data_IF_138587718392
#
_entry.id   IF_138587718392
#
_cell.length_a   1.000
_cell.length_b   1.000
_cell.length_c   1.000
_cell.angle_alpha   90.00
_cell.angle_beta   90.00
_cell.angle_gamma   90.00
#
_symmetry.space_group_name_H-M   'P 1'
#
loop_
_entity.id
_entity.type
_entity.pdbx_description
1 polymer ?
#
# COMPACT_ATOMS: atom_id res chain seq x y z
N UNK A 1 -3.17 11.38 -11.68
CA UNK A 1 -2.15 12.34 -10.96
C UNK A 1 -1.45 11.16 -10.07
N UNK A 2 0.20 11.45 -9.72
CA UNK A 2 1.09 10.49 -8.89
C UNK A 2 1.70 11.22 -7.86
N UNK A 3 1.49 10.01 -6.47
CA UNK A 3 2.64 11.15 -5.60
C UNK A 3 3.49 9.51 -4.69
N UNK A 4 4.54 10.15 -4.41
CA UNK A 4 5.39 9.44 -3.41
C UNK A 4 5.71 9.88 -2.38
N UNK A 5 5.38 9.04 -0.65
CA UNK A 5 5.60 9.71 0.28
C UNK A 5 6.85 8.81 1.18
N UNK A 6 7.42 9.16 2.26
CA UNK A 6 7.95 8.19 2.76
C UNK A 6 8.24 8.72 3.55
N UNK A 7 8.16 7.42 4.83
CA UNK A 7 8.08 7.64 6.25
C UNK A 7 9.15 6.95 6.97
N UNK A 8 9.16 7.10 8.06
CA UNK A 8 9.69 6.72 8.80
C UNK A 8 9.49 5.33 9.40
N UNK A 9 10.48 3.70 9.46
CA UNK A 9 9.68 2.72 10.14
C UNK A 9 10.76 1.62 10.87
N UNK A 10 10.35 1.21 11.83
CA UNK A 10 11.59 0.58 12.88
C UNK A 10 11.59 -0.99 11.97
N UNK A 11 12.75 -1.46 12.15
CA UNK A 11 12.84 -2.90 11.57
C UNK A 11 11.59 -4.31 11.73
N UNK A 12 10.94 -3.81 12.69
CA UNK A 12 9.11 -4.57 12.78
C UNK A 12 8.53 -4.26 12.11
N UNK A 13 8.57 -2.87 11.73
CA UNK A 13 7.63 -2.39 10.81
C UNK A 13 7.63 -2.69 9.60
N UNK A 14 8.96 -2.74 9.16
CA UNK A 14 9.52 -3.04 7.96
C UNK A 14 9.37 -4.41 7.55
N UNK A 15 9.39 -5.21 8.35
CA UNK A 15 9.30 -6.70 8.20
C UNK A 15 7.82 -7.06 8.17
N UNK A 16 6.54 -6.47 8.75
CA UNK A 16 5.70 -6.41 8.90
C UNK A 16 4.90 -6.17 7.11
N UNK A 17 5.47 -4.90 6.37
CA UNK A 17 5.40 -4.90 5.53
C UNK A 17 5.73 -5.54 4.38
N UNK A 18 7.04 -6.20 4.35
CA UNK A 18 7.50 -7.38 3.69
C UNK A 18 7.23 -8.51 3.45
N UNK A 19 6.67 -8.67 4.74
CA UNK A 19 6.01 -10.27 5.12
C UNK A 19 4.04 -10.28 5.14
N UNK A 20 3.29 -9.33 4.50
CA UNK A 20 2.00 -9.17 4.18
C UNK A 20 1.89 -10.02 3.11
N UNK A 21 0.79 -10.56 3.40
CA UNK A 21 -0.21 -11.98 2.84
C UNK A 21 -1.37 -11.19 2.46
N UNK A 22 -1.82 -11.65 1.19
CA UNK A 22 -3.24 -10.85 0.62
C UNK A 22 -4.66 -11.33 1.55
N UNK A 23 -4.55 -12.17 2.57
CA UNK A 23 -5.27 -12.34 3.36
C UNK A 23 -5.11 -11.28 4.72
N UNK A 24 -4.20 -10.86 4.55
CA UNK A 24 -4.29 -9.63 5.92
C UNK A 24 -5.09 -8.78 5.55
N UNK A 25 -5.35 -8.27 4.07
CA UNK A 25 -6.41 -7.06 3.57
C UNK A 25 -7.72 -7.57 3.64
N UNK A 26 -7.72 -7.09 4.96
CA UNK A 26 -9.60 -6.92 5.30
C UNK A 26 -10.33 -5.99 4.73
N UNK A 27 -10.06 -4.80 3.84
CA UNK A 27 -10.55 -3.91 3.26
C UNK A 27 -11.22 -4.33 2.34
N UNK A 28 -12.47 -4.24 1.83
CA UNK A 28 -13.29 -4.17 0.88
C UNK A 28 -13.28 -2.90 -0.41
N UNK A 29 -12.73 -1.89 0.14
CA UNK A 29 -13.32 -0.62 -0.65
C UNK A 29 -12.03 0.65 -0.38
N UNK A 30 -11.54 1.10 -1.38
CA UNK A 30 -9.97 1.72 -1.27
C UNK A 30 -10.89 3.21 -2.07
N UNK A 31 -10.61 4.68 -1.09
CA UNK A 31 -11.23 6.26 -1.59
C UNK A 31 -13.12 5.79 -2.09
N UNK A 32 -13.82 4.97 -1.64
CA UNK A 32 -15.15 4.98 -2.14
C UNK A 32 -15.39 3.94 -3.41
N UNK A 33 -14.19 2.91 -3.73
CA UNK A 33 -14.06 2.28 -4.64
C UNK A 33 -14.34 1.06 -4.27
N UNK A 34 -14.39 -0.10 -4.92
CA UNK A 34 -14.58 -1.29 -4.54
C UNK A 34 -13.17 -1.84 -5.06
N UNK A 35 -12.12 -2.85 -3.94
CA UNK A 35 -11.05 -3.44 -4.36
C UNK A 35 -10.92 -4.51 -5.87
N UNK A 36 -10.41 -3.78 -6.18
CA UNK A 36 -10.46 -5.00 -7.72
C UNK A 36 -9.12 -6.01 -7.32
N UNK A 37 -8.00 -5.79 -6.76
CA UNK A 37 -6.78 -6.62 -6.60
C UNK A 37 -6.18 -6.39 -5.65
N UNK A 38 -5.38 -7.34 -4.68
CA UNK A 38 -4.51 -7.10 -3.79
C UNK A 38 -3.26 -7.84 -4.30
N UNK A 39 -2.21 -7.42 -4.28
CA UNK A 39 -1.15 -7.79 -5.06
C UNK A 39 0.09 -7.64 -4.12
N UNK A 40 1.01 -9.29 -3.71
CA UNK A 40 2.34 -8.68 -2.48
C UNK A 40 2.83 -9.58 -3.45
N UNK A 41 2.86 -10.45 -5.03
CA UNK A 41 3.54 -10.87 -5.87
C UNK A 41 3.63 -10.23 -7.29
N UNK A 42 4.48 -10.09 -8.17
CA UNK A 42 4.55 -9.56 -9.57
C UNK A 42 3.76 -10.86 -10.30
N UNK A 43 2.50 -10.06 -11.38
CA UNK A 43 1.96 -10.89 -11.97
C UNK A 43 3.32 -12.01 -13.06
N UNK A 44 2.37 -12.96 -13.08
CA UNK A 44 3.36 -13.92 -14.17
C UNK A 44 4.83 -14.46 -13.61
N UNK A 45 5.36 -14.15 -13.10
CA UNK A 45 6.63 -14.78 -12.27
C UNK A 45 6.27 -15.16 -10.86
N UNK A 46 5.48 -15.04 -9.95
CA UNK A 46 5.45 -14.87 -8.47
C UNK A 46 6.20 -14.16 -7.60
N UNK A 47 7.36 -13.29 -8.03
CA UNK A 47 8.08 -13.29 -7.40
C UNK A 47 7.59 -11.76 -6.82
N UNK A 48 8.09 -11.73 -5.01
CA UNK A 48 7.56 -11.03 -4.41
C UNK A 48 8.06 -9.35 -4.31
N UNK A 49 6.82 -8.78 -4.46
CA UNK A 49 7.14 -6.83 -4.90
C UNK A 49 7.76 -6.51 -3.58
N UNK A 50 8.16 -7.58 -2.41
CA UNK A 50 8.73 -7.05 -1.38
C UNK A 50 7.48 -5.47 -0.42
N UNK A 51 6.46 -5.80 -0.67
CA UNK A 51 5.06 -4.84 0.37
C UNK A 51 4.00 -5.39 -0.65
N UNK A 52 3.15 -4.69 -0.23
CA UNK A 52 1.38 -4.66 -1.05
C UNK A 52 1.18 -3.44 -2.10
N UNK A 53 0.26 -3.95 -2.95
CA UNK A 53 -0.33 -3.06 -3.78
C UNK A 53 -1.49 -3.36 -3.90
N UNK A 54 -2.51 -2.38 -3.85
CA UNK A 54 -4.07 -2.37 -3.94
C UNK A 54 -4.11 -1.89 -5.11
N UNK A 55 -5.40 -2.27 -5.72
CA UNK A 55 -5.76 -1.80 -6.96
C UNK A 55 -7.22 -1.63 -6.51
N UNK A 56 -7.68 -0.26 -7.47
CA UNK A 56 -9.35 -0.06 -7.46
C UNK A 56 -9.47 0.50 -9.06
N UNK A 57 -10.51 0.54 -9.56
CA UNK A 57 -11.13 1.07 -10.73
C UNK A 57 -10.40 2.56 -11.04
N UNK A 58 -9.91 3.17 -10.27
CA UNK A 58 -9.97 5.10 -10.74
C UNK A 58 -8.83 5.32 -9.77
N UNK A 59 -7.82 4.08 -9.05
CA UNK A 59 -6.59 4.95 -8.62
C UNK A 59 -6.06 3.35 -8.07
N UNK A 60 -4.71 3.34 -6.93
CA UNK A 60 -3.93 2.37 -6.42
C UNK A 60 -3.00 3.18 -5.65
N UNK A 61 -2.96 2.04 -4.76
CA UNK A 61 -1.30 2.53 -3.99
C UNK A 61 -0.83 1.32 -3.37
N UNK A 62 0.64 1.32 -3.25
CA UNK A 62 1.53 0.19 -2.86
C UNK A 62 2.43 0.55 -2.14
N UNK A 63 2.21 -0.06 -0.72
CA UNK A 63 3.85 0.48 0.37
C UNK A 63 4.56 -0.39 -0.11
N UNK A 64 5.55 -0.05 0.67
CA UNK A 64 6.99 -1.23 0.47
C UNK A 64 8.18 -0.33 1.54
N UNK A 65 8.13 -1.20 2.28
CA UNK A 65 9.59 -1.07 2.95
C UNK A 65 11.01 -0.77 2.39
N UNK A 66 11.68 0.01 2.67
CA UNK A 66 13.37 0.59 2.29
C UNK A 66 14.05 -0.90 3.00
N UNK A 67 14.77 -1.11 1.74
CA UNK A 67 15.67 -2.23 1.61
C UNK A 67 17.36 -1.61 2.49
N UNK A 68 17.29 -0.17 2.27
CA UNK A 68 18.64 0.12 3.72
C UNK A 68 18.57 1.10 4.16
N UNK A 69 17.34 1.53 4.47
CA UNK A 69 16.67 2.71 5.26
C UNK A 69 15.71 2.12 6.48
N UNK A 70 15.80 2.89 7.17
CA UNK A 70 14.36 2.51 8.23
C UNK A 70 13.56 3.49 7.83
N UNK A 71 12.77 3.00 6.98
CA UNK A 71 11.37 3.54 6.62
C UNK A 71 10.84 2.72 5.42
N UNK A 72 9.48 3.23 5.35
CA UNK A 72 8.79 2.76 4.18
C UNK A 72 8.54 3.41 3.30
N UNK A 73 7.62 3.56 1.82
CA UNK A 73 7.29 3.95 0.80
C UNK A 73 6.03 3.98 0.66
N UNK A 74 5.21 4.94 0.30
CA UNK A 74 3.79 4.58 -0.07
C UNK A 74 3.77 5.30 -1.89
N UNK A 75 3.42 4.41 -2.65
CA UNK A 75 3.18 4.82 -3.98
C UNK A 75 1.86 5.01 -4.37
N UNK A 76 1.18 6.21 -5.26
CA UNK A 76 -0.04 5.88 -5.10
C UNK A 76 -0.28 7.03 -6.45
N UNK A 77 -1.69 6.50 -7.09
CA UNK A 77 -1.93 7.41 -8.38
C UNK A 77 -3.47 7.49 -8.63
N UNK A 78 -3.93 8.44 -8.80
CA UNK A 78 -5.27 8.87 -9.09
C UNK A 78 -5.46 8.71 -10.32
N UNK A 79 -6.57 8.52 -10.91
CA UNK A 79 -6.99 8.12 -12.69
C UNK A 79 -7.81 9.45 -12.62
N UNK A 80 -8.55 10.44 -11.68
CA UNK A 80 -9.88 11.06 -11.27
C UNK A 80 -9.10 12.75 -11.05
N UNK A 81 -8.84 12.85 -10.01
CA UNK A 81 -8.15 14.35 -9.29
C UNK A 81 -7.72 14.23 -8.34
N UNK A 82 -7.02 15.13 -8.21
CA UNK A 82 -6.85 15.49 -6.95
C UNK A 82 -7.55 15.23 -5.89
N UNK A 83 -8.41 15.65 -5.37
CA UNK A 83 -9.26 15.50 -4.67
C UNK A 83 -9.41 13.70 -4.15
N UNK A 84 -9.57 12.67 -5.37
CA UNK A 84 -9.49 11.69 -5.13
C UNK A 84 -8.01 11.12 -4.63
N UNK A 85 -6.86 11.39 -5.11
CA UNK A 85 -5.65 11.48 -4.56
C UNK A 85 -5.44 11.52 -3.06
N UNK A 86 -5.89 13.03 -2.90
CA UNK A 86 -5.72 12.96 -1.68
C UNK A 86 -6.62 11.56 -0.24
N UNK A 87 -7.73 11.46 -0.61
CA UNK A 87 -8.40 10.77 -0.52
C UNK A 87 -7.94 9.45 -0.06
N UNK A 88 -7.09 8.58 -1.17
CA UNK A 88 -6.10 7.75 -1.66
C UNK A 88 -4.95 7.36 -0.51
N UNK A 89 -4.17 8.97 -0.56
CA UNK A 89 -3.66 9.03 0.55
C UNK A 89 -3.90 8.33 1.98
N UNK A 90 -4.91 9.34 2.11
CA UNK A 90 -5.64 9.18 3.49
C UNK A 90 -6.12 7.91 4.28
N UNK A 91 -6.33 7.00 2.96
CA UNK A 91 -6.88 5.52 3.02
C UNK A 91 -5.61 4.43 3.00
N UNK A 92 -4.61 4.90 1.95
CA UNK A 92 -3.37 3.99 2.55
C UNK A 92 -2.78 4.22 3.35
N UNK A 93 -2.74 5.53 4.44
CA UNK A 93 -2.00 5.29 5.57
C UNK A 93 -3.07 4.77 6.84
N UNK A 94 -3.95 5.11 6.60
CA UNK A 94 -4.87 4.55 7.20
C UNK A 94 -4.62 2.88 7.54
N UNK A 95 -4.55 1.90 6.18
CA UNK A 95 -4.33 0.89 5.80
C UNK A 95 -2.77 0.33 6.67
N UNK A 96 -1.87 0.72 6.41
CA UNK A 96 -0.71 1.25 7.28
C UNK A 96 -0.38 0.91 8.55
N UNK A 97 -1.27 1.85 9.24
CA UNK A 97 -0.85 2.24 10.50
C UNK A 97 -1.42 1.55 10.89
N UNK A 98 -2.78 0.52 10.84
CA UNK A 98 -3.46 -1.06 10.95
C UNK A 98 -3.03 -2.26 11.16
N UNK A 99 -1.96 -2.03 9.99
CA UNK A 99 -0.79 -3.30 9.61
C UNK A 99 -0.01 -3.12 10.84
N UNK A 100 0.55 -1.60 11.41
CA UNK A 100 1.85 -1.63 12.26
C UNK A 100 0.83 -1.97 13.46
N UNK A 101 -0.34 -1.30 14.27
CA UNK A 101 -0.66 -1.98 15.30
C UNK A 101 -0.89 -3.11 15.59
N UNK A 102 -1.14 -3.76 14.76
CA UNK A 102 -0.93 -5.41 14.94
C UNK A 102 0.22 -6.22 15.15
N UNK A 103 1.43 -5.65 15.22
CA UNK A 103 2.69 -5.94 15.92
C UNK A 103 2.95 -6.29 17.36
#
# INVERSE_FOLDING_TARGET
MYRRLDAAASAEQKAALKNLDVSSVKQTELAGDDILAVLTKAPGNDASIGGVKVVTKNGWFAARPSGTENSYKIYLESFVDQTHLMQLESDAKAFVDAVFKAI
#
